data_IF_986948329522
#
_entry.id   IF_986948329522
#
_cell.length_a   1.000
_cell.length_b   1.000
_cell.length_c   1.000
_cell.angle_alpha   90.00
_cell.angle_beta   90.00
_cell.angle_gamma   90.00
#
_symmetry.space_group_name_H-M   'P 1'
#
loop_
_entity.id
_entity.type
_entity.pdbx_description
1 polymer ?
#
# COMPACT_ATOMS: atom_id res chain seq x y z
N UNK A 1 -4.91 3.27 -14.56
CA UNK A 1 -4.85 1.75 -15.16
C UNK A 1 -5.98 2.32 -16.60
N UNK A 2 -5.68 1.46 -17.45
CA UNK A 2 -6.41 1.62 -18.61
C UNK A 2 -6.50 -0.03 -18.78
N UNK A 3 -7.78 -0.55 -20.20
CA UNK A 3 -8.56 -1.39 -20.08
C UNK A 3 -7.80 -1.57 -21.72
N UNK A 4 -7.23 -3.21 -21.69
CA UNK A 4 -6.88 -4.22 -22.83
C UNK A 4 -8.09 -5.11 -23.00
N UNK A 5 -7.37 -6.06 -23.63
CA UNK A 5 -8.07 -7.18 -24.15
C UNK A 5 -9.08 -7.32 -25.24
N UNK A 6 -9.57 -8.36 -25.48
CA UNK A 6 -11.21 -8.14 -26.34
C UNK A 6 -12.17 -6.84 -25.81
N UNK A 7 -12.33 -7.58 -24.65
CA UNK A 7 -14.04 -6.61 -24.00
C UNK A 7 -12.87 -5.51 -23.46
N UNK A 8 -11.90 -5.57 -23.37
CA UNK A 8 -11.26 -3.77 -22.24
C UNK A 8 -11.37 -4.25 -20.50
N UNK A 9 -11.28 -5.48 -20.07
CA UNK A 9 -11.45 -5.85 -18.96
C UNK A 9 -9.92 -5.90 -18.44
N UNK A 10 -8.94 -5.84 -18.72
CA UNK A 10 -7.97 -6.76 -18.66
C UNK A 10 -6.60 -5.05 -18.09
N UNK A 11 -6.72 -4.88 -17.42
CA UNK A 11 -5.82 -3.47 -16.41
C UNK A 11 -4.85 -3.84 -17.16
N UNK A 12 -4.24 -2.53 -17.10
CA UNK A 12 -3.05 -2.45 -17.84
C UNK A 12 -2.43 -0.85 -17.22
N UNK A 13 -1.20 -0.54 -16.73
CA UNK A 13 -0.25 0.55 -16.14
C UNK A 13 -0.58 1.33 -17.31
N UNK A 14 -0.87 2.76 -17.32
CA UNK A 14 -0.54 4.07 -18.18
C UNK A 14 0.14 4.76 -18.06
N UNK A 15 0.19 5.05 -16.39
CA UNK A 15 0.36 6.16 -15.89
C UNK A 15 1.09 5.73 -14.58
N UNK A 16 2.39 6.30 -14.06
CA UNK A 16 3.02 6.11 -13.04
C UNK A 16 3.49 7.17 -11.94
N UNK A 17 3.18 6.74 -10.92
CA UNK A 17 4.00 8.63 -10.16
C UNK A 17 3.90 7.61 -8.56
N UNK A 18 5.63 8.24 -8.19
CA UNK A 18 6.06 8.16 -7.19
C UNK A 18 6.43 10.03 -6.20
N UNK A 19 5.91 9.92 -4.83
CA UNK A 19 6.37 10.56 -4.42
C UNK A 19 7.25 10.68 -3.12
N UNK A 20 8.08 11.42 -3.17
CA UNK A 20 9.11 11.40 -1.46
C UNK A 20 8.35 11.73 -0.32
N UNK A 21 8.83 11.64 0.94
CA UNK A 21 7.99 11.90 1.98
C UNK A 21 7.63 13.21 2.68
N UNK A 22 8.00 13.96 1.45
CA UNK A 22 8.07 15.72 1.67
C UNK A 22 6.66 15.66 0.68
N UNK A 23 6.33 15.09 0.08
CA UNK A 23 5.26 15.15 -1.39
C UNK A 23 6.22 15.25 -2.51
N UNK A 24 6.94 15.65 -2.14
CA UNK A 24 7.48 16.08 -4.07
C UNK A 24 8.00 14.96 -4.80
N UNK A 25 7.23 14.78 -6.31
CA UNK A 25 7.28 14.03 -7.06
C UNK A 25 8.65 13.38 -7.72
N UNK A 26 9.01 12.56 -7.69
CA UNK A 26 10.39 11.85 -7.33
C UNK A 26 10.12 11.17 -9.00
N UNK A 27 9.29 10.71 -9.50
CA UNK A 27 8.72 10.27 -10.47
C UNK A 27 7.50 10.10 -10.88
N UNK A 28 7.38 10.77 -12.43
CA UNK A 28 5.86 10.64 -12.99
C UNK A 28 6.65 10.53 -14.49
N UNK A 29 5.49 9.52 -14.88
CA UNK A 29 5.35 9.03 -16.20
C UNK A 29 4.67 8.06 -16.98
N UNK A 30 3.78 8.23 -18.17
CA UNK A 30 3.32 7.82 -19.01
C UNK A 30 4.01 5.84 -19.09
N UNK A 31 3.20 5.20 -19.16
CA UNK A 31 3.74 3.91 -18.92
C UNK A 31 3.25 3.28 -20.60
N UNK A 32 4.24 2.60 -21.76
CA UNK A 32 3.58 2.30 -22.70
C UNK A 32 2.89 0.66 -22.36
N UNK A 33 1.50 0.51 -22.44
CA UNK A 33 1.66 -0.92 -22.35
C UNK A 33 1.94 -2.07 -23.23
N UNK A 34 2.05 -2.99 -22.48
CA UNK A 34 2.48 -4.62 -23.04
C UNK A 34 1.58 -4.85 -24.38
N UNK A 35 0.57 -4.50 -24.28
CA UNK A 35 -1.05 -4.80 -25.50
C UNK A 35 -1.34 -3.60 -25.85
N UNK A 36 -1.93 -3.72 -26.77
CA UNK A 36 -2.99 -2.12 -27.39
C UNK A 36 -4.15 -2.27 -26.18
N UNK A 37 -4.45 -1.41 -26.00
CA UNK A 37 -5.36 -0.32 -25.26
C UNK A 37 -6.56 -0.46 -26.00
N UNK A 38 -7.74 -1.05 -25.62
CA UNK A 38 -9.05 -1.55 -26.06
C UNK A 38 -10.06 -0.24 -25.20
N UNK A 39 -9.66 0.15 -24.22
CA UNK A 39 -10.48 1.17 -23.10
C UNK A 39 -9.72 1.72 -22.37
N UNK A 40 -9.27 3.28 -23.23
CA UNK A 40 -8.67 4.12 -22.02
C UNK A 40 -9.16 4.69 -20.85
N UNK A 41 -11.30 4.23 -20.18
CA UNK A 41 -11.42 5.20 -19.40
C UNK A 41 -11.26 6.69 -19.03
N UNK A 42 -11.39 7.54 -19.86
CA UNK A 42 -11.79 8.76 -20.02
C UNK A 42 -11.62 9.35 -18.85
N UNK A 43 -13.22 8.55 -18.65
CA UNK A 43 -13.95 9.48 -17.57
C UNK A 43 -13.01 9.53 -16.55
N UNK A 44 -12.36 8.30 -16.03
CA UNK A 44 -11.67 8.40 -14.87
C UNK A 44 -10.21 8.57 -15.01
N UNK A 45 -9.75 8.25 -15.83
CA UNK A 45 -7.93 7.98 -15.79
C UNK A 45 -7.58 9.60 -17.01
N UNK A 46 -8.19 10.15 -17.67
CA UNK A 46 -8.23 11.40 -18.47
C UNK A 46 -6.66 11.36 -19.26
N UNK A 47 -6.42 9.87 -20.01
CA UNK A 47 -5.21 9.04 -20.56
C UNK A 47 -6.00 9.12 -21.92
N UNK A 48 -4.96 9.73 -23.05
CA UNK A 48 -5.46 10.01 -24.14
C UNK A 48 -4.19 9.46 -25.10
N UNK A 49 -4.31 8.52 -26.27
CA UNK A 49 -3.94 7.77 -27.16
C UNK A 49 -2.40 8.42 -27.32
N UNK A 50 -1.96 9.55 -27.47
CA UNK A 50 -1.33 10.84 -27.90
C UNK A 50 -0.12 10.70 -26.96
N UNK A 51 -0.71 10.58 -25.27
CA UNK A 51 0.26 10.64 -24.20
C UNK A 51 0.88 8.69 -23.93
N UNK A 52 0.41 7.64 -25.04
CA UNK A 52 0.76 6.62 -24.60
C UNK A 52 1.98 6.49 -26.04
N UNK A 53 1.82 7.77 -27.07
CA UNK A 53 2.65 7.10 -28.14
C UNK A 53 4.06 7.10 -27.82
N UNK A 54 4.77 8.14 -27.40
CA UNK A 54 5.97 8.21 -27.14
C UNK A 54 6.04 8.55 -25.12
N UNK A 55 5.17 7.33 -24.88
CA UNK A 55 5.53 7.06 -23.23
C UNK A 55 6.73 5.75 -22.84
N UNK A 56 7.04 5.66 -21.99
CA UNK A 56 7.85 5.19 -21.63
C UNK A 56 7.90 3.29 -21.34
N UNK A 57 8.71 3.04 -22.13
CA UNK A 57 8.40 1.65 -22.22
C UNK A 57 8.51 0.88 -20.67
N UNK A 58 7.55 -0.13 -20.42
CA UNK A 58 7.53 -1.12 -19.07
C UNK A 58 8.86 -1.43 -18.60
N UNK A 59 9.20 -2.14 -19.19
CA UNK A 59 10.89 -2.26 -18.61
C UNK A 59 12.19 -1.35 -17.99
N UNK A 60 11.49 -0.02 -18.35
CA UNK A 60 12.54 1.16 -17.82
C UNK A 60 11.72 1.42 -17.11
N UNK A 61 10.64 1.66 -16.88
CA UNK A 61 9.50 1.93 -15.55
C UNK A 61 10.05 1.07 -14.55
N UNK A 62 9.77 -0.19 -14.76
CA UNK A 62 10.17 -1.25 -13.63
C UNK A 62 11.78 -1.24 -13.02
N UNK A 63 12.66 -0.92 -13.81
CA UNK A 63 14.33 -0.11 -13.77
C UNK A 63 13.65 0.86 -12.91
N UNK A 64 13.27 1.80 -13.13
CA UNK A 64 13.36 3.15 -12.72
C UNK A 64 12.77 3.16 -11.35
N UNK A 65 11.70 2.47 -10.57
CA UNK A 65 11.05 2.26 -9.63
C UNK A 65 11.99 1.14 -8.81
N UNK A 66 12.59 0.05 -9.39
CA UNK A 66 13.32 -0.60 -8.29
C UNK A 66 14.13 -0.13 -8.09
N UNK A 67 15.04 1.25 -8.81
CA UNK A 67 16.43 1.99 -8.13
C UNK A 67 16.36 2.82 -7.34
N UNK A 68 14.52 3.59 -7.66
CA UNK A 68 14.60 4.46 -6.19
C UNK A 68 14.02 3.54 -4.85
N UNK A 69 13.19 2.07 -5.23
CA UNK A 69 12.91 1.54 -3.78
C UNK A 69 13.73 0.70 -3.05
N UNK A 70 14.83 0.35 -4.08
CA UNK A 70 16.16 -0.73 -3.57
C UNK A 70 17.27 0.32 -2.95
N UNK A 71 17.40 1.13 -3.74
CA UNK A 71 18.44 2.39 -3.27
C UNK A 71 19.78 1.85 -3.27
N UNK A 72 20.33 1.24 -3.67
CA UNK A 72 21.26 0.28 -4.60
C UNK A 72 21.49 -0.52 -3.55
N UNK A 73 20.79 -1.23 -2.43
CA UNK A 73 20.72 -2.53 -1.57
C UNK A 73 19.81 -3.74 -2.75
N UNK A 74 21.09 -4.94 -3.12
CA UNK A 74 20.13 -5.75 -4.25
C UNK A 74 19.13 -6.53 -3.31
N UNK A 75 17.88 -6.98 -3.89
CA UNK A 75 16.75 -7.24 -3.36
C UNK A 75 16.92 -8.08 -2.10
N UNK A 76 17.81 -9.37 -2.43
CA UNK A 76 18.08 -11.00 -1.46
C UNK A 76 18.57 -9.90 0.12
N UNK A 77 19.04 -9.10 0.24
CA UNK A 77 19.73 -8.70 0.99
C UNK A 77 18.61 -7.02 2.18
N UNK A 78 17.75 -7.05 1.40
CA UNK A 78 16.46 -6.36 1.98
C UNK A 78 16.20 -6.84 3.22
N UNK A 79 16.41 -6.05 4.45
CA UNK A 79 16.12 -6.64 5.81
C UNK A 79 14.75 -5.37 6.35
N UNK A 80 14.26 -5.40 7.32
CA UNK A 80 13.25 -4.35 7.44
C UNK A 80 14.06 -3.54 8.36
N UNK A 81 14.99 -3.34 9.15
CA UNK A 81 15.87 -2.98 9.40
C UNK A 81 17.51 -2.61 9.44
N UNK A 82 18.01 -1.43 9.09
CA UNK A 82 19.26 -1.26 9.08
C UNK A 82 19.91 -1.46 7.48
N UNK A 83 19.01 -1.47 6.13
CA UNK A 83 19.38 -1.50 4.88
C UNK A 83 19.22 -0.16 4.71
N UNK A 84 19.41 0.05 3.15
CA UNK A 84 19.04 1.42 2.22
C UNK A 84 17.95 1.36 1.41
N UNK A 85 16.67 0.01 1.28
CA UNK A 85 15.96 0.16 0.81
C UNK A 85 14.98 0.93 1.61
N UNK A 86 14.05 1.61 0.99
CA UNK A 86 12.55 2.43 1.18
C UNK A 86 11.22 1.88 1.48
N UNK A 87 10.87 2.37 2.28
CA UNK A 87 9.55 1.61 2.58
C UNK A 87 8.75 2.03 1.63
N UNK A 88 7.47 1.62 0.73
CA UNK A 88 6.89 1.79 -0.28
C UNK A 88 5.54 1.89 0.35
N UNK A 89 4.46 2.96 0.24
CA UNK A 89 3.11 3.34 0.57
C UNK A 89 2.48 3.44 -0.38
N UNK A 90 1.04 2.71 -0.30
CA UNK A 90 0.47 2.82 -0.88
C UNK A 90 -1.13 2.34 -0.88
N UNK A 91 -2.25 2.38 -1.65
CA UNK A 91 -3.37 1.64 -1.36
C UNK A 91 -3.91 0.44 -2.32
N UNK A 92 -3.75 -0.80 -1.78
CA UNK A 92 -4.11 -2.02 -3.04
C UNK A 92 -2.56 -2.46 -4.17
N UNK A 93 -1.18 -1.98 -3.22
CA UNK A 93 -0.21 -2.24 -4.19
C UNK A 93 0.03 -3.34 -4.43
N UNK A 94 -0.75 -4.66 -4.75
CA UNK A 94 -0.23 -5.55 -4.66
C UNK A 94 -0.81 -5.53 -6.59
N UNK A 95 -2.35 -4.80 -6.51
CA UNK A 95 -2.63 -4.77 -8.05
C UNK A 95 -1.93 -3.74 -8.38
N UNK A 96 -0.92 -2.81 -7.92
CA UNK A 96 -0.13 -2.21 -9.06
C UNK A 96 1.03 -2.33 -9.26
N UNK A 97 1.76 -3.01 -8.34
CA UNK A 97 2.91 -4.12 -8.74
C UNK A 97 2.89 -5.34 -9.35
N UNK A 98 1.77 -6.08 -9.70
CA UNK A 98 1.50 -6.97 -10.63
C UNK A 98 0.93 -6.10 -12.15
N UNK A 99 0.42 -5.39 -12.49
CA UNK A 99 0.60 -4.43 -13.42
C UNK A 99 1.66 -3.77 -14.05
N UNK A 100 2.23 -3.42 -13.09
CA UNK A 100 3.86 -3.21 -13.44
C UNK A 100 4.47 -4.20 -13.32
N UNK A 101 4.61 -5.63 -12.95
CA UNK A 101 5.40 -6.84 -13.02
C UNK A 101 6.55 -6.36 -12.24
N UNK A 102 6.37 -5.72 -10.80
CA UNK A 102 7.52 -5.36 -9.88
C UNK A 102 7.35 -6.20 -8.36
N UNK A 103 8.49 -7.17 -8.09
CA UNK A 103 8.50 -7.66 -7.03
C UNK A 103 8.90 -7.00 -5.92
N UNK A 104 8.39 -6.57 -4.79
CA UNK A 104 8.96 -5.67 -4.07
C UNK A 104 8.77 -6.37 -2.45
N UNK A 105 9.78 -6.72 -1.34
CA UNK A 105 9.29 -7.40 -0.31
C UNK A 105 8.17 -6.81 0.96
N UNK A 106 7.29 -7.63 0.97
CA UNK A 106 6.38 -7.34 1.55
C UNK A 106 6.47 -6.35 2.81
N UNK A 107 7.41 -7.05 3.74
CA UNK A 107 7.86 -6.66 5.17
C UNK A 107 8.68 -5.32 4.81
N UNK A 108 8.52 -4.47 3.71
CA UNK A 108 8.95 -3.46 2.81
C UNK A 108 7.81 -2.46 2.67
N UNK A 109 6.47 -2.69 2.91
CA UNK A 109 5.67 -2.21 1.84
C UNK A 109 4.31 -2.01 3.18
N UNK A 110 4.00 -1.05 2.94
CA UNK A 110 2.84 -0.60 4.12
C UNK A 110 1.05 0.44 2.94
N UNK A 111 0.60 -1.12 2.91
CA UNK A 111 -1.04 -1.24 2.17
C UNK A 111 -1.82 -0.74 3.11
N UNK A 112 -2.35 0.38 2.93
CA UNK A 112 -3.30 1.46 3.30
C UNK A 112 -4.55 0.32 3.02
N UNK A 113 -4.34 -0.49 2.36
CA UNK A 113 -6.15 -0.94 2.06
C UNK A 113 -5.72 -2.50 2.80
N UNK A 114 -4.66 -2.81 3.15
CA UNK A 114 -4.40 -4.26 3.80
C UNK A 114 -4.13 -3.84 5.47
N UNK A 115 -3.99 -2.75 5.83
CA UNK A 115 -3.76 -2.86 7.36
C UNK A 115 -4.73 -2.73 8.18
N UNK A 116 -4.72 -3.59 9.06
CA UNK A 116 -5.98 -4.25 9.72
C UNK A 116 -6.76 -2.96 10.71
N UNK A 117 -6.08 -1.40 11.44
CA UNK A 117 -6.64 -0.63 11.89
C UNK A 117 -7.10 0.59 10.82
N UNK A 118 -6.91 -0.13 9.22
CA UNK A 118 -8.10 0.61 8.22
C UNK A 118 -8.69 0.31 7.57
N UNK A 119 -8.79 -1.12 7.75
CA UNK A 119 -10.20 -2.43 7.31
C UNK A 119 -11.00 -2.14 7.87
N UNK A 120 -12.12 -3.07 7.06
CA UNK A 120 -13.48 -3.13 7.38
C UNK A 120 -13.39 -4.03 8.17
N UNK A 121 -14.03 -4.31 9.70
CA UNK A 121 -14.82 -5.44 10.24
C UNK A 121 -14.78 -6.62 9.75
N UNK A 122 -15.11 -6.92 8.12
CA UNK A 122 -15.28 -8.06 7.58
C UNK A 122 -13.69 -8.30 7.01
N UNK A 123 -12.79 -8.06 7.17
CA UNK A 123 -11.67 -8.33 6.43
C UNK A 123 -11.36 -7.30 5.25
N UNK A 124 -11.98 -6.77 4.74
CA UNK A 124 -12.43 -6.06 3.19
C UNK A 124 -12.02 -4.64 3.09
N UNK A 125 -10.98 -4.66 2.56
CA UNK A 125 -10.50 -3.32 2.37
C UNK A 125 -11.51 -2.07 2.18
N UNK A 126 -11.25 -0.89 2.91
CA UNK A 126 -11.92 0.47 2.63
C UNK A 126 -11.99 0.72 1.39
N UNK A 127 -12.34 1.96 0.32
CA UNK A 127 -12.03 2.59 -0.47
C UNK A 127 -10.67 3.92 -0.11
N UNK A 128 -9.63 4.23 -0.97
CA UNK A 128 -8.97 5.33 0.04
C UNK A 128 -9.96 6.51 -0.10
N UNK A 129 -10.62 6.76 -0.76
CA UNK A 129 -11.67 7.98 -0.76
C UNK A 129 -12.49 7.85 0.75
N UNK A 130 -13.14 6.59 1.25
CA UNK A 130 -13.85 6.86 2.19
C UNK A 130 -12.55 6.53 4.05
N UNK A 131 -11.42 6.37 3.50
CA UNK A 131 -10.66 6.52 4.27
C UNK A 131 -9.76 7.75 4.25
N UNK A 132 -9.71 8.34 3.21
CA UNK A 132 -9.14 10.00 3.27
C UNK A 132 -10.29 10.96 4.06
N UNK A 133 -11.62 11.05 3.71
CA UNK A 133 -12.73 11.32 4.15
C UNK A 133 -12.50 11.16 5.69
N UNK A 134 -12.83 10.06 6.07
CA UNK A 134 -12.94 9.67 7.31
C UNK A 134 -11.55 9.90 8.74
N UNK A 135 -10.46 9.39 8.10
CA UNK A 135 -9.06 10.06 8.95
C UNK A 135 -8.48 11.51 8.64
N UNK A 136 -8.63 11.99 7.12
CA UNK A 136 -8.29 13.37 7.06
C UNK A 136 -9.04 14.47 6.70
N UNK A 137 -10.11 14.26 6.88
CA UNK A 137 -11.31 15.20 6.31
C UNK A 137 -11.91 16.07 7.67
N UNK A 138 -11.11 15.89 9.29
CA UNK A 138 -10.66 16.92 10.30
C UNK A 138 -9.79 17.91 10.01
N UNK A 139 -9.20 17.79 9.39
CA UNK A 139 -7.36 18.80 9.30
C UNK A 139 -7.96 20.43 9.23
N UNK A 140 -8.18 21.18 9.97
CA UNK A 140 -8.09 22.56 9.55
C UNK A 140 -7.40 23.21 8.14
N UNK A 141 -5.94 22.67 8.65
CA UNK A 141 -4.77 23.39 8.00
C UNK A 141 -5.28 23.02 6.31
N UNK A 142 -5.76 22.20 5.87
CA UNK A 142 -5.84 21.85 4.33
C UNK A 142 -6.74 22.19 3.20
N UNK A 143 -7.04 23.19 2.69
CA UNK A 143 -8.70 24.03 2.11
C UNK A 143 -8.55 22.84 0.76
N UNK A 144 -8.15 21.96 0.80
CA UNK A 144 -8.69 20.74 -0.30
C UNK A 144 -9.35 19.92 0.39
N UNK A 145 -10.57 20.09 0.74
CA UNK A 145 -11.78 18.57 0.70
C UNK A 145 -11.60 17.91 -0.20
N UNK A 146 -10.94 16.70 0.69
CA UNK A 146 -10.37 16.06 -0.14
C UNK A 146 -11.84 14.78 -0.65
N UNK A 147 -12.13 15.53 -1.46
CA UNK A 147 -12.62 14.65 -2.56
C UNK A 147 -11.63 14.12 -3.64
N UNK A 148 -10.64 13.17 -3.32
CA UNK A 148 -10.21 12.52 -4.41
C UNK A 148 -10.90 11.46 -4.84
N UNK A 149 -10.33 11.77 -6.27
CA UNK A 149 -10.98 10.44 -7.30
C UNK A 149 -12.75 11.00 -7.70
N UNK A 150 -12.77 12.60 -7.78
CA UNK A 150 -14.16 13.00 -8.62
C UNK A 150 -13.53 13.33 -9.86
N UNK A 151 -14.54 12.70 -10.90
CA UNK A 151 -14.07 13.20 -12.11
C UNK A 151 -12.57 12.61 -12.80
N UNK A 152 -11.49 13.04 -13.25
CA UNK A 152 -10.25 12.37 -13.69
C UNK A 152 -9.43 12.34 -12.35
N UNK A 153 -9.41 11.36 -12.15
CA UNK A 153 -8.32 10.83 -10.81
C UNK A 153 -6.99 11.14 -11.55
N UNK A 154 -5.98 11.65 -10.63
CA UNK A 154 -4.90 12.00 -10.59
C UNK A 154 -3.91 10.93 -9.68
N UNK A 155 -2.86 9.87 -10.28
CA UNK A 155 -2.10 9.24 -9.32
C UNK A 155 -1.54 9.85 -8.46
N UNK A 156 -1.20 11.12 -8.62
CA UNK A 156 -0.49 12.30 -7.53
C UNK A 156 -1.23 12.78 -6.58
N UNK A 157 -2.37 12.28 -6.23
CA UNK A 157 -3.47 12.56 -5.26
C UNK A 157 -3.49 11.37 -4.77
N UNK A 158 -3.62 10.45 -4.98
CA UNK A 158 -3.96 9.06 -4.59
C UNK A 158 -2.54 8.93 -3.90
N UNK A 159 -1.43 9.03 -3.97
CA UNK A 159 -0.45 8.90 -3.25
C UNK A 159 0.05 9.85 -1.94
N UNK A 160 -0.31 11.22 -2.41
CA UNK A 160 -0.58 12.33 -1.20
C UNK A 160 -1.31 11.75 -0.09
N UNK A 161 -2.43 11.64 -0.46
CA UNK A 161 -3.73 10.95 0.61
C UNK A 161 -3.30 9.52 1.13
N UNK A 162 -2.96 8.71 0.26
CA UNK A 162 -2.09 7.41 1.08
C UNK A 162 -0.97 7.40 2.25
N UNK A 163 0.04 8.60 1.80
CA UNK A 163 0.98 9.15 2.48
C UNK A 163 0.56 9.50 3.69
N UNK A 164 -0.24 10.57 3.75
CA UNK A 164 -1.02 10.89 4.89
C UNK A 164 -1.32 10.25 5.63
N UNK A 165 -1.92 9.38 5.20
CA UNK A 165 -2.95 8.39 5.68
C UNK A 165 -1.98 7.29 7.03
N UNK A 166 -1.03 6.61 6.18
CA UNK A 166 0.51 6.21 6.35
C UNK A 166 1.06 7.01 7.67
N UNK A 167 1.24 8.41 7.67
CA UNK A 167 2.00 8.98 8.59
C UNK A 167 1.30 9.77 9.84
N UNK A 168 -0.64 9.49 9.76
CA UNK A 168 -1.09 9.66 10.76
C UNK A 168 -1.30 8.20 11.50
N UNK A 169 -1.20 7.12 10.69
CA UNK A 169 -0.80 5.77 11.68
C UNK A 169 0.17 6.09 12.26
N UNK A 170 1.54 6.32 11.59
CA UNK A 170 2.83 6.24 12.10
C UNK A 170 3.01 7.32 12.86
N UNK A 171 2.21 8.36 13.35
CA UNK A 171 2.54 9.21 14.26
C UNK A 171 1.56 8.70 15.63
N UNK A 172 0.62 7.50 15.69
CA UNK A 172 0.43 7.54 16.69
C UNK A 172 1.25 6.62 17.98
N UNK A 173 1.05 6.76 19.29
CA UNK A 173 1.57 5.64 20.33
C UNK A 173 1.65 5.21 20.68
N UNK A 174 2.67 3.73 20.10
CA UNK A 174 2.19 2.65 20.07
C UNK A 174 2.30 2.33 21.85
N UNK A 175 0.83 2.02 22.01
CA UNK A 175 0.82 1.07 23.71
C UNK A 175 1.42 -0.27 23.43
N UNK A 176 2.28 -0.31 24.44
CA UNK A 176 3.25 -1.17 25.19
C UNK A 176 2.09 -1.72 25.64
N UNK A 177 1.57 -3.24 25.24
CA UNK A 177 1.04 -3.61 26.38
C UNK A 177 1.71 -4.57 27.43
N UNK A 178 1.17 -4.77 28.32
CA UNK A 178 2.39 -4.91 29.92
C UNK A 178 2.16 -6.50 29.37
N UNK A 179 1.29 -7.34 28.41
CA UNK A 179 1.61 -8.54 28.00
C UNK A 179 2.35 -9.36 26.94
N UNK A 180 3.06 -10.25 26.46
CA UNK A 180 3.75 -10.08 25.15
C UNK A 180 2.60 -9.84 24.00
N UNK A 181 3.47 -9.59 23.06
CA UNK A 181 2.58 -9.07 21.78
C UNK A 181 2.46 -10.27 20.59
N UNK A 182 1.69 -10.89 19.66
CA UNK A 182 1.72 -11.75 19.13
C UNK A 182 3.18 -11.91 18.66
N UNK A 183 3.94 -11.06 18.04
CA UNK A 183 4.78 -10.58 17.04
C UNK A 183 6.40 -11.41 18.31
N UNK A 184 6.33 -11.15 19.88
CA UNK A 184 7.32 -11.34 20.68
C UNK A 184 7.41 -12.70 20.29
N UNK A 185 9.07 -13.24 19.93
CA UNK A 185 9.58 -14.57 20.24
C UNK A 185 8.49 -15.49 21.09
N UNK A 186 8.13 -14.91 22.27
CA UNK A 186 7.59 -16.23 23.18
C UNK A 186 6.07 -16.28 22.23
N UNK A 187 5.64 -15.57 22.17
CA UNK A 187 3.75 -15.71 21.31
C UNK A 187 3.83 -16.47 19.99
N UNK A 188 4.97 -16.19 19.90
CA UNK A 188 5.12 -17.30 17.89
C UNK A 188 4.98 -18.57 18.23
N UNK A 189 3.59 -18.88 17.52
CA UNK A 189 3.22 -20.01 17.52
C UNK A 189 2.51 -20.40 19.05
N UNK A 190 1.05 -19.58 19.21
CA UNK A 190 0.07 -19.58 20.41
C UNK A 190 -1.07 -20.14 19.48
N UNK A 191 -1.07 -20.16 17.86
CA UNK A 191 -1.87 -20.96 17.19
C UNK A 191 -1.89 -21.58 16.27
N UNK A 192 0.03 -22.54 16.60
CA UNK A 192 -0.02 -23.40 15.89
C UNK A 192 -0.30 -24.84 15.82
N UNK A 193 -0.15 -25.90 15.04
CA UNK A 193 -1.38 -26.98 14.60
C UNK A 193 -1.37 -27.72 15.88
N UNK A 194 0.06 -27.67 16.33
CA UNK A 194 0.03 -28.90 17.89
C UNK A 194 -0.51 -28.45 18.85
N UNK A 195 -1.06 -26.89 18.95
CA UNK A 195 -2.04 -26.66 20.06
C UNK A 195 -3.38 -26.91 19.62
N UNK A 196 -3.88 -27.26 18.39
CA UNK A 196 -5.59 -27.31 18.49
C UNK A 196 -6.11 -28.01 19.29
N UNK A 197 -6.00 -28.85 19.55
CA UNK A 197 -6.69 -30.03 20.28
C UNK A 197 -6.98 -29.28 21.74
N UNK A 198 -6.12 -28.07 22.02
CA UNK A 198 -5.54 -27.43 23.35
C UNK A 198 -6.71 -26.14 23.64
N UNK A 199 -6.65 -25.06 21.97
CA UNK A 199 -7.70 -24.41 21.89
C UNK A 199 -9.17 -24.91 21.69
N UNK A 200 -9.55 -25.91 20.96
CA UNK A 200 -10.71 -26.64 20.97
C UNK A 200 -11.42 -26.48 22.20
N UNK A 201 -10.30 -27.02 23.20
CA UNK A 201 -10.97 -26.94 24.60
C UNK A 201 -11.18 -26.04 25.36
N UNK A 202 -10.96 -24.53 25.19
CA UNK A 202 -10.89 -23.16 25.44
C UNK A 202 -12.46 -23.10 25.32
N UNK A 203 -12.73 -22.17 26.75
CA UNK A 203 -13.94 -21.21 26.62
C UNK A 203 -13.63 -20.25 25.37
N UNK A 204 -14.61 -19.38 24.71
CA UNK A 204 -14.71 -17.79 24.51
C UNK A 204 -13.79 -16.87 25.25
N UNK A 205 -14.26 -17.14 26.03
CA UNK A 205 -13.75 -15.77 27.20
C UNK A 205 -11.95 -16.29 27.36
N UNK A 206 -11.66 -17.34 27.79
CA UNK A 206 -10.40 -18.12 27.21
C UNK A 206 -9.50 -17.59 26.43
N UNK A 207 -10.15 -18.09 25.00
CA UNK A 207 -9.66 -17.41 24.05
C UNK A 207 -10.08 -16.11 23.81
N UNK A 208 -10.74 -15.35 24.23
CA UNK A 208 -10.17 -13.86 24.23
C UNK A 208 -9.07 -13.18 24.59
N UNK A 209 -8.87 -13.90 26.03
CA UNK A 209 -8.21 -13.32 26.85
C UNK A 209 -6.82 -14.00 26.21
N UNK A 210 -6.45 -14.85 25.12
CA UNK A 210 -4.80 -15.38 24.50
C UNK A 210 -5.14 -15.00 23.45
N UNK A 211 -6.11 -14.16 22.62
CA UNK A 211 -5.83 -13.48 21.46
C UNK A 211 -5.00 -12.42 21.39
N UNK A 212 -4.65 -12.36 20.40
CA UNK A 212 -3.50 -11.51 19.90
C UNK A 212 -3.51 -10.46 18.63
N UNK A 213 -3.35 -9.46 18.56
CA UNK A 213 -2.91 -8.99 17.21
C UNK A 213 -1.77 -9.16 16.66
N UNK A 214 -1.79 -9.70 15.02
CA UNK A 214 -0.78 -10.57 14.53
C UNK A 214 -0.01 -9.59 13.31
N UNK A 215 -0.64 -8.37 13.53
CA UNK A 215 -0.26 -7.50 12.83
C UNK A 215 1.13 -6.50 13.00
N UNK A 216 1.69 -6.17 12.22
CA UNK A 216 2.76 -4.83 12.10
C UNK A 216 2.08 -3.58 12.15
N UNK A 217 2.39 -2.89 13.74
CA UNK A 217 2.21 -1.54 13.93
C UNK A 217 2.76 -0.58 13.09
N UNK A 218 2.47 0.05 12.73
CA UNK A 218 3.39 1.36 11.94
C UNK A 218 3.93 2.21 12.48
N UNK A 219 3.17 2.31 13.90
CA UNK A 219 3.95 3.53 14.90
C UNK A 219 5.55 3.04 15.50
N UNK A 220 5.66 1.38 15.01
CA UNK A 220 7.05 1.23 15.25
C UNK A 220 8.27 1.76 13.56
N UNK A 221 7.64 2.21 12.95
CA UNK A 221 8.61 2.64 11.62
C UNK A 221 8.93 4.12 12.16
N UNK A 222 8.50 4.65 13.78
CA UNK A 222 8.90 6.03 14.04
C UNK A 222 10.21 5.95 14.74
N UNK A 223 10.04 4.68 15.39
CA UNK A 223 11.27 4.62 16.00
C UNK A 223 12.57 4.42 15.54
N UNK A 224 12.71 4.00 13.83
CA UNK A 224 13.59 3.42 13.36
C UNK A 224 14.56 4.21 12.41
N UNK A 225 14.12 5.89 12.44
CA UNK A 225 14.90 6.59 11.37
C UNK A 225 15.90 7.78 11.92
#
# INVERSE_FOLDING_TARGET
>A
MVGGGSDGSLDLCARACLIDESENIIFHTYVKPPIPVTNYRYETTGIRPEYLRDAMPLRQVQRKIQDFLCNGEPMWKIRPKGGKARILVGHGLDHDLDRLQIEYPAIMMRDTAKYPPLMKTSKLSNSLKYLTQAYLGQVPLTSILYDIQTGIQDPYEDCVATLRLFMRMRSQVHKIEDYPLASDPQNRNNFASWRQNELERMSPEQLLEISRSDYYCWCLDSRDM
#
